data_IF_670965887518
#
_entry.id   IF_670965887518
#
_cell.length_a   1.000
_cell.length_b   1.000
_cell.length_c   1.000
_cell.angle_alpha   90.00
_cell.angle_beta   90.00
_cell.angle_gamma   90.00
#
_symmetry.space_group_name_H-M   'P 1'
#
loop_
_entity.id
_entity.type
_entity.pdbx_description
1 polymer ?
#
# COMPACT_ATOMS: atom_id res chain seq x y z
N UNK A 1 30.35 -25.37 -30.39
CA UNK A 1 30.62 -25.59 -29.45
C UNK A 1 31.25 -24.39 -28.41
N UNK A 2 30.28 -23.79 -27.76
CA UNK A 2 30.80 -22.15 -27.28
C UNK A 2 30.02 -22.03 -26.16
N UNK A 3 30.50 -22.06 -24.72
CA UNK A 3 29.85 -21.97 -23.57
C UNK A 3 29.62 -20.95 -23.22
N UNK A 4 28.79 -20.73 -22.31
CA UNK A 4 28.17 -19.11 -22.08
C UNK A 4 28.12 -19.27 -20.27
N UNK A 5 29.25 -18.59 -20.28
CA UNK A 5 29.63 -18.56 -18.82
C UNK A 5 28.68 -17.39 -17.93
N UNK A 6 27.99 -17.84 -16.96
CA UNK A 6 27.30 -17.13 -15.92
C UNK A 6 28.36 -16.27 -14.93
N UNK A 7 29.00 -15.02 -15.47
CA UNK A 7 29.20 -14.21 -14.64
C UNK A 7 28.29 -14.14 -13.28
N UNK A 8 28.25 -14.65 -12.08
CA UNK A 8 27.10 -14.71 -10.77
C UNK A 8 28.25 -13.10 -10.27
N UNK A 9 27.26 -12.31 -9.89
CA UNK A 9 27.47 -11.21 -9.56
C UNK A 9 27.48 -11.12 -8.26
N UNK A 10 28.96 -10.51 -7.64
CA UNK A 10 29.19 -10.60 -6.36
C UNK A 10 28.26 -9.42 -5.68
N UNK A 11 27.99 -9.77 -5.19
CA UNK A 11 26.44 -8.27 -3.84
C UNK A 11 27.61 -8.33 -2.73
N UNK A 12 27.57 -7.45 -2.65
CA UNK A 12 28.21 -6.64 -1.25
C UNK A 12 27.36 -6.13 -0.50
N UNK A 13 27.09 -7.08 0.20
CA UNK A 13 26.61 -7.11 1.56
C UNK A 13 27.39 -5.78 2.44
N UNK A 14 26.55 -4.70 2.41
CA UNK A 14 27.11 -3.59 3.57
C UNK A 14 25.93 -4.40 4.65
N UNK A 15 27.31 -4.98 5.65
CA UNK A 15 26.83 -5.42 7.29
C UNK A 15 26.89 -4.05 7.85
N UNK A 16 25.72 -3.01 8.36
CA UNK A 16 25.66 -1.85 9.12
C UNK A 16 25.44 -2.89 11.00
N UNK A 17 26.94 -3.57 11.32
CA UNK A 17 26.90 -3.35 13.01
C UNK A 17 26.22 -1.75 13.67
N UNK A 18 24.82 -2.28 13.74
CA UNK A 18 24.31 -1.02 15.07
C UNK A 18 24.93 -2.11 16.60
N UNK A 19 26.11 -1.40 17.25
CA UNK A 19 26.09 -1.70 18.35
C UNK A 19 25.19 -1.20 19.12
N UNK A 20 23.72 -1.71 19.01
CA UNK A 20 22.97 -1.14 20.50
C UNK A 20 23.59 -0.67 21.73
N UNK A 21 23.74 -0.02 22.48
CA UNK A 21 23.52 0.03 23.62
C UNK A 21 22.37 0.09 24.24
N UNK A 22 21.87 -0.93 25.11
CA UNK A 22 20.68 -0.85 26.11
C UNK A 22 20.67 -0.39 27.33
N UNK A 23 20.18 1.23 26.84
CA UNK A 23 19.68 1.40 28.11
C UNK A 23 18.22 1.36 28.49
N UNK A 24 18.25 0.84 29.71
CA UNK A 24 17.34 0.20 29.97
C UNK A 24 16.11 1.44 30.70
N UNK A 25 14.95 1.66 30.42
CA UNK A 25 14.37 2.46 30.67
C UNK A 25 12.49 1.39 31.01
N UNK A 26 12.74 1.38 32.02
CA UNK A 26 11.65 0.71 33.50
C UNK A 26 10.74 1.36 33.50
N UNK A 27 9.41 1.12 33.01
CA UNK A 27 8.10 1.76 33.08
C UNK A 27 7.14 1.77 32.42
N UNK A 28 6.26 1.28 32.04
CA UNK A 28 4.80 1.72 31.60
C UNK A 28 4.18 0.06 32.15
N UNK A 29 3.09 0.72 32.97
CA UNK A 29 2.43 -0.31 33.48
C UNK A 29 1.18 -1.03 32.12
N UNK A 30 1.12 -2.53 32.13
CA UNK A 30 -0.09 -3.27 31.13
C UNK A 30 -1.44 -2.49 31.60
N UNK A 31 -1.83 -1.47 31.18
CA UNK A 31 -3.44 -1.38 31.35
C UNK A 31 -4.10 -2.82 30.96
N UNK A 32 -4.83 -3.53 31.41
CA UNK A 32 -6.20 -4.50 31.06
C UNK A 32 -6.94 -4.15 30.17
N UNK A 33 -6.15 -4.89 29.00
CA UNK A 33 -7.50 -4.61 27.76
C UNK A 33 -8.34 -6.42 27.51
N UNK A 34 -9.71 -5.85 28.44
CA UNK A 34 -10.47 -6.41 28.44
C UNK A 34 -11.04 -7.24 26.83
N UNK A 35 -11.34 -8.88 27.03
CA UNK A 35 -11.28 -9.75 25.65
C UNK A 35 -12.36 -8.91 25.13
N UNK A 36 -12.20 -8.71 23.61
CA UNK A 36 -13.27 -8.54 22.67
C UNK A 36 -14.26 -9.59 22.18
N UNK A 37 -15.16 -10.06 22.17
CA UNK A 37 -15.89 -10.84 22.21
C UNK A 37 -16.04 -11.04 20.59
N UNK A 38 -16.09 -12.30 19.63
CA UNK A 38 -15.56 -12.39 18.21
C UNK A 38 -17.75 -11.89 17.57
N UNK A 39 -17.79 -11.46 17.15
CA UNK A 39 -19.36 -11.71 16.35
C UNK A 39 -19.36 -13.11 15.46
N UNK A 40 -20.13 -13.83 16.15
CA UNK A 40 -20.37 -15.47 15.09
C UNK A 40 -21.07 -15.11 13.59
N UNK A 41 -21.08 -15.50 12.87
CA UNK A 41 -21.71 -15.51 11.65
C UNK A 41 -23.22 -15.55 11.51
N UNK A 42 -23.59 -14.48 10.11
CA UNK A 42 -25.06 -14.32 9.29
C UNK A 42 -24.82 -14.41 8.05
N UNK A 43 -25.32 -15.93 7.73
CA UNK A 43 -25.12 -15.93 6.16
C UNK A 43 -26.73 -15.50 6.15
N UNK A 44 -26.60 -14.38 4.23
CA UNK A 44 -28.06 -14.82 4.32
C UNK A 44 -28.20 -14.51 2.72
N UNK A 45 -28.37 -15.76 2.59
CA UNK A 45 -28.73 -15.87 1.30
C UNK A 45 -30.05 -15.35 0.71
N UNK A 46 -29.59 -14.63 -0.54
CA UNK A 46 -30.99 -13.45 -1.07
C UNK A 46 -30.59 -14.12 -2.41
N UNK A 47 -31.58 -14.65 -3.35
CA UNK A 47 -31.89 -15.41 -4.54
C UNK A 47 -32.62 -14.13 -5.24
N UNK A 48 -32.89 -12.90 -6.15
CA UNK A 48 -33.64 -12.32 -6.78
C UNK A 48 -33.18 -12.28 -8.12
N UNK A 49 -34.04 -12.96 -8.80
CA UNK A 49 -34.25 -13.05 -10.27
C UNK A 49 -34.77 -11.98 -10.93
N UNK A 50 -34.42 -11.21 -11.38
CA UNK A 50 -35.35 -9.90 -12.34
C UNK A 50 -34.65 -10.16 -13.51
N UNK A 51 -35.70 -10.49 -14.44
CA UNK A 51 -35.93 -10.07 -15.94
C UNK A 51 -36.43 -8.62 -16.15
N UNK A 52 -36.00 -7.90 -17.13
CA UNK A 52 -36.31 -6.77 -17.57
C UNK A 52 -35.70 -6.12 -18.56
N UNK A 53 -36.20 -6.31 -19.98
CA UNK A 53 -36.20 -5.25 -20.90
C UNK A 53 -34.91 -4.54 -21.41
N UNK A 54 -34.92 -4.53 -22.38
CA UNK A 54 -34.13 -3.33 -23.28
C UNK A 54 -34.50 -2.08 -23.69
N UNK A 55 -33.62 -1.02 -23.54
CA UNK A 55 -33.82 0.03 -23.57
C UNK A 55 -32.95 0.64 -24.46
N UNK A 56 -32.74 1.21 -25.77
CA UNK A 56 -32.20 1.92 -26.47
C UNK A 56 -31.64 2.92 -26.08
N UNK A 57 -30.42 3.20 -25.43
CA UNK A 57 -29.43 3.88 -25.55
C UNK A 57 -28.84 4.84 -26.42
N UNK A 58 -29.58 6.11 -26.20
CA UNK A 58 -29.52 7.10 -27.15
C UNK A 58 -28.25 8.11 -26.44
N UNK A 59 -27.16 8.16 -27.59
CA UNK A 59 -25.82 9.19 -27.07
C UNK A 59 -25.79 9.94 -26.53
N UNK A 60 -25.34 10.31 -25.02
CA UNK A 60 -25.65 11.42 -24.17
C UNK A 60 -23.74 11.46 -24.26
N UNK A 61 -24.02 12.88 -25.10
CA UNK A 61 -22.84 13.60 -24.83
C UNK A 61 -22.12 13.66 -23.40
N UNK A 62 -20.72 13.40 -23.28
CA UNK A 62 -20.47 13.55 -21.86
C UNK A 62 -19.99 14.77 -21.43
N UNK A 63 -20.81 15.17 -20.65
CA UNK A 63 -20.51 15.79 -19.85
C UNK A 63 -19.18 15.91 -19.23
N UNK A 64 -18.37 16.71 -19.50
CA UNK A 64 -16.98 17.25 -19.37
C UNK A 64 -16.96 17.44 -17.86
N UNK A 65 -16.83 16.35 -16.80
CA UNK A 65 -16.91 17.19 -15.33
C UNK A 65 -15.46 17.56 -15.11
N UNK A 66 -15.08 18.58 -15.01
CA UNK A 66 -13.72 18.96 -14.37
C UNK A 66 -13.06 17.73 -13.24
N UNK A 67 -11.93 17.19 -13.56
CA UNK A 67 -11.17 16.69 -12.92
C UNK A 67 -11.17 17.29 -11.24
N UNK A 68 -11.10 16.59 -10.14
CA UNK A 68 -11.19 16.97 -8.93
C UNK A 68 -9.66 18.01 -9.24
N UNK A 69 -9.62 18.91 -8.23
CA UNK A 69 -8.02 19.71 -8.21
C UNK A 69 -6.62 18.54 -7.61
N UNK A 70 -5.70 18.42 -8.34
CA UNK A 70 -4.93 17.52 -8.34
C UNK A 70 -5.17 16.36 -8.42
N UNK A 71 -6.19 15.62 -8.79
CA UNK A 71 -6.04 14.44 -9.84
C UNK A 71 -5.32 14.32 -10.84
N UNK A 72 -4.31 13.14 -10.80
CA UNK A 72 -3.82 12.73 -11.74
C UNK A 72 -4.64 12.78 -13.31
N UNK A 73 -4.04 13.62 -14.28
CA UNK A 73 -4.63 13.49 -15.83
C UNK A 73 -4.66 12.02 -16.74
N UNK A 74 -5.43 11.73 -17.58
CA UNK A 74 -5.68 10.79 -18.09
C UNK A 74 -6.51 9.67 -17.50
N UNK A 75 -6.34 8.39 -18.44
CA UNK A 75 -7.49 7.83 -17.90
C UNK A 75 -7.16 6.45 -16.56
N UNK A 76 -5.64 6.29 -16.18
CA UNK A 76 -5.44 5.83 -15.65
C UNK A 76 -4.49 7.04 -14.24
N UNK A 77 -4.19 6.26 -13.47
CA UNK A 77 -3.24 7.02 -12.41
C UNK A 77 -2.71 6.27 -11.24
N UNK A 78 -1.50 6.92 -10.85
CA UNK A 78 -1.13 5.91 -9.12
C UNK A 78 -0.31 7.03 -8.37
N UNK A 79 -0.92 7.06 -7.03
CA UNK A 79 -0.32 7.83 -5.82
C UNK A 79 0.29 6.73 -4.65
N UNK A 80 1.71 7.16 -4.54
CA UNK A 80 2.12 6.69 -3.10
C UNK A 80 1.55 7.99 -2.43
N UNK A 81 1.35 6.77 -1.22
CA UNK A 81 0.82 8.08 0.25
C UNK A 81 2.15 7.86 1.41
N UNK A 82 2.26 8.26 2.38
CA UNK A 82 3.27 8.84 3.11
C UNK A 82 3.65 9.28 4.33
N UNK A 83 3.25 8.21 5.51
CA UNK A 83 3.30 8.71 6.81
C UNK A 83 4.99 8.68 7.42
N UNK A 84 5.80 10.29 7.19
CA UNK A 84 6.68 10.51 7.32
C UNK A 84 7.80 9.69 8.57
N UNK A 85 6.72 10.16 10.03
CA UNK A 85 7.19 9.78 11.07
C UNK A 85 6.45 8.35 11.24
N UNK A 86 6.05 7.61 10.56
CA UNK A 86 5.24 6.30 10.83
C UNK A 86 7.31 5.40 10.79
N UNK A 87 6.81 4.27 11.43
CA UNK A 87 7.78 3.05 11.05
C UNK A 87 9.15 4.13 12.17
N UNK A 88 9.36 4.69 13.30
CA UNK A 88 10.28 5.21 14.13
C UNK A 88 11.22 6.20 13.07
N UNK A 89 10.16 7.00 12.11
CA UNK A 89 11.06 7.61 11.68
C UNK A 89 11.57 7.83 10.00
N UNK A 90 11.40 6.08 9.23
CA UNK A 90 11.98 5.76 8.53
C UNK A 90 11.10 5.73 7.36
N UNK A 91 9.96 5.69 7.61
CA UNK A 91 8.43 6.51 6.99
C UNK A 91 7.78 5.35 7.10
N UNK A 92 6.15 5.09 6.31
CA UNK A 92 5.26 4.22 6.14
C UNK A 92 4.85 4.17 4.72
N UNK A 93 4.60 3.61 4.04
CA UNK A 93 3.60 3.90 2.66
C UNK A 93 2.53 3.16 2.44
N UNK A 94 1.62 3.50 1.64
CA UNK A 94 0.24 2.88 1.14
C UNK A 94 0.09 3.63 -0.50
N UNK A 95 -0.59 2.72 -1.16
CA UNK A 95 -0.65 2.89 -2.34
C UNK A 95 -1.89 3.41 -2.87
N UNK A 96 -2.37 3.90 -4.05
CA UNK A 96 -3.67 4.52 -4.80
C UNK A 96 -3.38 4.29 -5.90
N UNK A 97 -4.22 3.59 -6.94
CA UNK A 97 -4.33 3.85 -8.50
C UNK A 97 -6.09 3.87 -9.08
N UNK A 98 -5.98 4.55 -9.59
CA UNK A 98 -6.95 4.42 -10.86
C UNK A 98 -7.39 3.29 -11.48
N UNK A 99 -9.08 3.03 -11.04
CA UNK A 99 -9.65 2.06 -11.64
C UNK A 99 -9.89 2.62 -13.44
N UNK A 100 -9.19 1.92 -14.24
CA UNK A 100 -9.05 2.38 -15.72
C UNK A 100 -10.53 3.03 -16.31
N UNK A 101 -10.59 3.90 -16.83
CA UNK A 101 -11.91 4.41 -17.65
C UNK A 101 -12.74 4.91 -16.48
N UNK A 102 -12.96 5.24 -14.89
CA UNK A 102 -13.61 5.67 -14.43
C UNK A 102 -12.65 7.03 -13.23
N UNK A 103 -13.67 7.17 -12.48
CA UNK A 103 -13.23 8.36 -11.25
C UNK A 103 -13.05 7.78 -10.31
N UNK A 104 -12.95 6.26 -10.39
CA UNK A 104 -13.25 5.36 -9.39
C UNK A 104 -11.50 5.02 -9.05
N UNK A 105 -11.20 5.37 -7.84
CA UNK A 105 -9.64 4.68 -7.20
C UNK A 105 -9.36 3.42 -6.34
N UNK A 106 -8.69 2.55 -6.41
CA UNK A 106 -8.12 1.57 -5.10
C UNK A 106 -7.07 1.87 -4.55
N UNK A 107 -7.48 2.11 -3.08
CA UNK A 107 -6.33 2.11 -2.39
C UNK A 107 -6.17 1.80 -1.25
N UNK A 108 -4.92 1.46 -0.42
CA UNK A 108 -4.51 0.43 0.48
C UNK A 108 -3.24 0.63 1.24
N UNK A 109 -2.99 -0.25 2.70
CA UNK A 109 -1.50 -0.48 2.89
C UNK A 109 -1.86 -1.44 3.64
N UNK A 110 -0.26 -2.19 4.05
CA UNK A 110 -0.35 -2.84 4.98
C UNK A 110 0.49 -1.97 6.24
N UNK A 111 -0.42 -2.18 7.23
CA UNK A 111 -0.43 -1.15 8.56
C UNK A 111 0.74 -1.88 9.78
N UNK A 112 0.81 -3.11 9.58
CA UNK A 112 1.72 -4.02 10.96
C UNK A 112 1.30 -3.28 12.33
N UNK A 113 0.27 -3.07 12.75
CA UNK A 113 -0.25 -2.48 13.95
C UNK A 113 0.48 -3.35 15.24
N UNK A 114 0.77 -4.74 14.99
CA UNK A 114 2.08 -5.09 15.98
C UNK A 114 2.94 -4.82 16.21
N UNK A 115 3.75 -4.06 15.10
CA UNK A 115 5.18 -3.77 14.78
C UNK A 115 6.11 -5.05 14.81
N UNK A 116 5.38 -6.11 14.97
CA UNK A 116 6.35 -7.48 14.82
C UNK A 116 7.12 -7.14 13.66
N UNK A 117 8.34 -7.77 13.58
CA UNK A 117 9.36 -7.66 12.22
C UNK A 117 9.14 -9.02 11.38
N UNK A 118 8.41 -9.75 12.56
CA UNK A 118 8.08 -10.99 11.42
C UNK A 118 6.64 -11.47 11.58
N UNK A 119 5.98 -11.68 10.67
CA UNK A 119 4.54 -12.32 10.46
C UNK A 119 4.29 -13.42 9.84
N UNK A 120 3.88 -14.54 10.10
CA UNK A 120 3.86 -15.68 9.31
C UNK A 120 2.87 -15.32 7.96
N UNK A 121 2.82 -16.20 6.69
CA UNK A 121 1.95 -16.03 5.67
C UNK A 121 0.46 -16.29 6.35
N UNK A 122 -0.74 -15.62 6.24
CA UNK A 122 -1.85 -15.93 6.44
C UNK A 122 -1.95 -15.07 7.98
N UNK A 123 -0.93 -14.70 8.86
CA UNK A 123 -1.11 -13.71 10.36
C UNK A 123 -1.39 -12.31 9.95
N UNK A 124 -2.32 -11.81 10.74
CA UNK A 124 -2.43 -10.44 11.04
C UNK A 124 -1.10 -9.72 10.49
N UNK A 125 -1.43 -8.57 10.02
CA UNK A 125 -0.38 -7.78 9.22
C UNK A 125 -1.08 -6.14 9.46
N UNK A 126 -2.89 -6.19 9.14
CA UNK A 126 -3.28 -4.70 9.40
C UNK A 126 -3.43 -4.51 7.44
N UNK A 127 -3.04 -5.37 6.86
CA UNK A 127 -3.44 -4.92 5.25
C UNK A 127 -4.93 -4.68 5.05
N UNK A 128 -5.12 -3.57 4.59
CA UNK A 128 -6.47 -3.19 3.80
C UNK A 128 -6.44 -2.80 2.44
N UNK A 129 -7.49 -2.77 2.11
CA UNK A 129 -7.79 -2.31 0.50
C UNK A 129 -9.34 -1.60 1.07
N UNK A 130 -9.16 -0.07 -0.27
CA UNK A 130 -10.78 0.59 -0.10
C UNK A 130 -10.68 0.38 -1.50
N UNK A 131 -12.10 1.03 -2.09
CA UNK A 131 -12.99 1.67 -3.36
C UNK A 131 -13.34 2.91 -2.86
N UNK A 132 -12.86 4.02 -3.77
CA UNK A 132 -13.27 5.11 -3.55
C UNK A 132 -13.21 6.71 -4.57
N UNK A 133 -14.03 7.66 -4.60
CA UNK A 133 -13.31 8.80 -5.47
C UNK A 133 -12.09 9.17 -5.44
N UNK A 134 -11.06 10.06 -5.75
CA UNK A 134 -10.59 10.85 -5.75
C UNK A 134 -10.25 11.54 -4.69
N UNK A 135 -11.32 12.27 -4.46
CA UNK A 135 -11.46 13.14 -3.34
C UNK A 135 -11.90 12.02 -1.43
N UNK A 136 -12.69 11.37 -2.05
CA UNK A 136 -12.76 9.75 -0.49
C UNK A 136 -10.85 9.08 -0.30
N UNK A 137 -10.43 9.10 -1.02
CA UNK A 137 -9.26 8.28 -1.05
C UNK A 137 -7.94 9.36 -0.35
N UNK A 138 -8.09 10.73 -0.77
CA UNK A 138 -7.45 11.50 -0.04
C UNK A 138 -7.93 11.75 1.43
N UNK A 139 -9.33 11.78 1.49
CA UNK A 139 -9.87 11.59 2.82
C UNK A 139 -9.54 10.67 3.91
N UNK A 140 -9.58 9.40 3.53
CA UNK A 140 -9.46 8.49 4.27
C UNK A 140 -8.24 8.42 4.71
N UNK A 141 -7.04 8.49 3.34
CA UNK A 141 -5.95 8.67 4.06
C UNK A 141 -4.97 9.81 4.62
N UNK A 142 -6.11 10.91 4.69
CA UNK A 142 -5.28 11.94 5.72
C UNK A 142 -5.92 11.74 7.25
N UNK A 143 -7.03 10.53 7.12
CA UNK A 143 -7.88 10.65 8.41
C UNK A 143 -7.04 8.70 9.03
N UNK A 144 -6.12 8.57 8.35
CA UNK A 144 -5.81 6.40 8.72
C UNK A 144 -6.97 6.33 9.15
N UNK A 145 -8.32 5.95 7.93
CA UNK A 145 -9.37 5.69 8.60
C UNK A 145 -9.60 4.19 8.73
N UNK A 146 -8.82 3.41 7.74
CA UNK A 146 -8.51 2.41 8.06
C UNK A 146 -7.55 1.92 9.03
N UNK A 147 -7.36 2.80 9.84
CA UNK A 147 -5.66 2.33 10.61
C UNK A 147 -6.71 1.08 11.70
N UNK A 148 -6.03 -0.25 12.10
CA UNK A 148 -6.69 -1.21 13.07
C UNK A 148 -6.21 -0.49 14.51
N UNK A 149 -7.20 0.34 14.91
CA UNK A 149 -6.67 1.37 15.88
C UNK A 149 -6.87 2.74 15.91
N UNK A 150 -5.95 3.28 17.08
CA UNK A 150 -6.32 5.19 17.01
C UNK A 150 -4.40 5.42 16.09
N UNK A 151 -4.97 5.86 15.58
CA UNK A 151 -3.23 6.46 14.81
C UNK A 151 -3.03 7.26 15.30
N UNK A 152 -1.34 7.44 15.21
CA UNK A 152 -0.89 8.75 15.95
C UNK A 152 -0.21 9.48 14.97
N UNK A 153 0.33 8.82 13.55
CA UNK A 153 0.78 9.54 12.79
C UNK A 153 0.11 8.92 11.30
N UNK A 154 -1.21 9.72 10.79
CA UNK A 154 -1.68 9.94 9.42
C UNK A 154 -0.98 10.04 8.18
N UNK A 155 -1.47 9.74 7.30
CA UNK A 155 -0.53 9.89 6.11
C UNK A 155 -0.76 11.61 5.62
N UNK A 156 0.46 12.19 5.48
CA UNK A 156 0.35 13.78 5.67
C UNK A 156 1.11 14.04 4.14
N UNK A 157 1.61 13.44 3.13
CA UNK A 157 2.50 13.17 2.23
C UNK A 157 1.94 12.43 1.08
N UNK A 158 1.72 13.19 -0.11
CA UNK A 158 1.85 12.10 -0.98
C UNK A 158 2.60 12.51 -2.45
N UNK A 159 2.50 11.57 -3.61
CA UNK A 159 3.28 12.03 -5.06
C UNK A 159 2.32 10.66 -5.83
N UNK A 160 2.08 11.84 -6.86
CA UNK A 160 1.09 11.15 -7.40
C UNK A 160 1.48 11.28 -9.65
N UNK A 161 1.14 9.84 -9.93
CA UNK A 161 1.61 10.47 -12.13
C UNK A 161 0.36 9.98 -12.83
N UNK A 162 0.44 10.14 -13.55
CA UNK A 162 -0.42 10.11 -14.90
C UNK A 162 -0.24 8.98 -15.22
N UNK A 163 -1.04 8.28 -15.67
CA UNK A 163 -0.60 6.95 -16.66
C UNK A 163 -1.97 6.92 -17.90
N UNK A 164 -1.60 6.32 -18.81
CA UNK A 164 -2.22 6.06 -20.52
C UNK A 164 -3.51 4.95 -19.92
N UNK A 165 -3.30 3.95 -19.34
CA UNK A 165 -4.00 3.01 -18.64
C UNK A 165 -3.26 1.87 -17.71
N UNK A 166 -4.16 1.38 -16.65
CA UNK A 166 -3.32 0.81 -15.64
C UNK A 166 -3.98 -0.52 -15.70
N UNK A 167 -3.09 -2.02 -15.47
CA UNK A 167 -3.68 -3.05 -14.91
C UNK A 167 -4.46 -3.72 -13.61
N UNK A 168 -5.42 -2.86 -13.97
CA UNK A 168 -6.41 -2.71 -12.50
C UNK A 168 -6.44 -4.49 -12.00
N UNK A 169 -6.76 -5.91 -12.87
CA UNK A 169 -6.46 -7.11 -12.22
C UNK A 169 -5.44 -7.31 -11.95
N UNK A 170 -4.76 -7.60 -13.19
CA UNK A 170 -3.25 -7.59 -12.00
C UNK A 170 -3.14 -7.11 -10.63
N UNK A 171 -2.92 -5.57 -10.98
CA UNK A 171 -2.98 -5.12 -9.16
C UNK A 171 -3.87 -5.74 -8.13
N UNK A 172 -5.03 -6.03 -8.56
CA UNK A 172 -5.99 -6.44 -7.19
C UNK A 172 -5.29 -8.07 -7.26
N UNK A 173 -4.50 -8.77 -8.09
CA UNK A 173 -4.34 -10.21 -7.40
C UNK A 173 -3.40 -9.50 -6.61
N UNK A 174 -2.47 -8.72 -7.26
CA UNK A 174 -1.13 -8.25 -6.09
C UNK A 174 -1.80 -8.04 -4.70
N UNK A 175 -2.92 -7.32 -4.33
CA UNK A 175 -3.68 -6.75 -3.42
C UNK A 175 -3.21 -8.26 -2.49
N UNK A 176 -4.50 -9.27 -2.66
CA UNK A 176 -4.79 -10.24 -2.50
C UNK A 176 -3.21 -11.25 -2.30
N UNK A 177 -2.23 -11.03 -2.66
CA UNK A 177 -0.71 -11.56 -2.35
C UNK A 177 -0.38 -11.12 -1.39
N UNK A 178 -0.55 -9.62 -1.28
CA UNK A 178 0.06 -8.80 -0.01
C UNK A 178 -0.57 -9.01 1.10
N UNK A 179 -2.04 -8.80 0.81
CA UNK A 179 -2.72 -9.30 1.96
C UNK A 179 -2.26 -11.18 3.01
N UNK A 180 -1.62 -11.55 2.17
CA UNK A 180 -1.81 -13.09 2.55
C UNK A 180 -0.34 -13.60 3.10
N UNK A 181 0.70 -12.91 2.44
CA UNK A 181 2.36 -12.95 2.28
C UNK A 181 2.94 -13.18 3.73
N UNK A 182 2.16 -12.43 4.54
CA UNK A 182 2.67 -12.10 6.05
C UNK A 182 3.89 -11.06 6.03
N UNK A 183 4.19 -10.51 6.98
CA UNK A 183 5.34 -9.49 6.86
C UNK A 183 6.53 -10.29 7.46
N UNK A 184 7.37 -9.09 6.99
CA UNK A 184 8.99 -9.68 7.51
C UNK A 184 9.85 -7.88 7.00
N UNK A 185 10.82 -7.86 8.33
CA UNK A 185 11.93 -7.18 7.93
C UNK A 185 12.76 -7.95 8.96
N UNK A 186 14.05 -7.47 7.98
CA UNK A 186 15.22 -8.27 8.38
C UNK A 186 15.20 -10.27 7.99
N UNK A 187 15.98 -10.95 9.35
CA UNK A 187 15.69 -12.80 9.23
C UNK A 187 14.47 -13.08 9.39
N UNK A 188 14.17 -14.10 7.90
CA UNK A 188 13.09 -14.90 8.04
C UNK A 188 13.77 -16.29 9.22
N UNK A 189 13.12 -15.98 10.33
CA UNK A 189 13.28 -16.98 11.21
C UNK A 189 12.73 -18.78 10.72
N UNK A 190 12.61 -18.77 9.69
CA UNK A 190 12.05 -20.16 8.99
C UNK A 190 13.41 -20.55 8.18
N UNK A 191 13.80 -19.42 7.01
CA UNK A 191 14.89 -19.66 6.26
C UNK A 191 16.27 -19.55 6.85
N UNK A 192 16.09 -18.38 7.86
CA UNK A 192 17.62 -17.89 8.29
C UNK A 192 18.04 -16.59 7.02
N UNK A 193 17.62 -16.99 5.92
CA UNK A 193 17.38 -15.43 4.66
C UNK A 193 17.05 -14.34 5.47
N UNK A 194 17.96 -13.04 4.62
CA UNK A 194 17.61 -11.93 4.83
C UNK A 194 16.39 -11.51 3.67
N UNK A 195 15.28 -10.79 4.25
CA UNK A 195 14.47 -10.27 3.11
C UNK A 195 13.42 -9.65 3.72
N UNK A 196 12.85 -8.95 2.88
CA UNK A 196 11.71 -7.60 3.09
C UNK A 196 10.14 -8.24 2.84
N UNK A 197 9.32 -8.07 3.33
CA UNK A 197 7.84 -8.05 2.91
C UNK A 197 7.53 -6.95 3.82
N UNK A 198 7.75 -5.68 3.86
CA UNK A 198 7.18 -4.82 4.44
C UNK A 198 5.99 -3.58 3.58
N UNK A 199 5.61 -2.82 4.45
CA UNK A 199 4.90 -1.48 3.62
C UNK A 199 5.22 -0.83 2.39
N UNK A 200 6.54 -0.78 2.50
CA UNK A 200 7.34 -0.54 0.79
C UNK A 200 7.25 -1.31 0.31
N UNK A 201 7.72 -2.60 0.21
CA UNK A 201 7.71 -3.45 -0.89
C UNK A 201 5.61 -3.88 -1.07
N UNK A 202 5.01 -3.82 -0.31
CA UNK A 202 3.65 -3.85 -0.41
C UNK A 202 3.08 -2.85 -1.36
N UNK A 203 3.53 -1.19 -1.18
CA UNK A 203 3.13 -0.55 -1.90
C UNK A 203 4.07 -0.51 -3.43
N UNK A 204 5.17 -0.88 -3.75
CA UNK A 204 5.71 -1.17 -4.51
C UNK A 204 5.29 -1.90 -5.65
N UNK A 205 5.08 -3.47 -4.79
CA UNK A 205 4.03 -4.64 -5.96
C UNK A 205 3.02 -4.59 -6.34
N UNK A 206 1.58 -3.62 -5.68
CA UNK A 206 1.53 -3.68 -6.27
C UNK A 206 0.66 -2.12 -7.07
N UNK A 207 1.72 -1.54 -7.44
CA UNK A 207 2.22 -0.42 -8.46
C UNK A 207 2.71 -1.15 -9.32
N UNK A 208 3.70 -1.73 -9.33
CA UNK A 208 4.06 -2.82 -10.21
C UNK A 208 3.06 -3.66 -11.28
N UNK A 209 2.45 -4.06 -10.56
CA UNK A 209 1.52 -4.86 -11.15
C UNK A 209 0.56 -4.43 -11.93
N UNK A 210 -0.31 -3.21 -10.90
CA UNK A 210 -1.24 -1.82 -12.09
C UNK A 210 -0.26 -1.37 -13.21
N UNK A 211 1.29 -1.63 -13.48
CA UNK A 211 2.39 -1.01 -14.49
C UNK A 211 2.29 0.46 -14.45
N UNK A 212 2.48 1.01 -13.32
CA UNK A 212 2.58 2.37 -13.07
C UNK A 212 4.01 2.50 -13.72
N UNK A 213 4.00 3.69 -13.97
CA UNK A 213 4.95 4.78 -15.07
C UNK A 213 6.26 5.25 -13.82
N UNK A 214 7.55 4.96 -14.44
CA UNK A 214 8.34 5.82 -13.80
C UNK A 214 8.54 5.50 -11.70
N UNK A 215 8.15 4.28 -11.88
CA UNK A 215 8.36 3.57 -10.42
C UNK A 215 9.65 3.07 -10.29
N UNK A 216 10.31 3.50 -9.04
CA UNK A 216 11.44 3.45 -8.69
C UNK A 216 11.73 1.90 -8.16
N UNK A 217 12.19 0.45 -7.89
CA UNK A 217 12.73 -0.06 -7.92
C UNK A 217 12.85 -0.15 -6.18
N UNK A 218 11.60 -0.50 -5.19
CA UNK A 218 11.91 -0.82 -3.96
C UNK A 218 13.39 -0.94 -3.84
N UNK A 219 13.93 -1.76 -3.87
CA UNK A 219 14.82 -2.68 -3.59
C UNK A 219 16.22 -1.60 -3.66
N UNK A 220 15.79 -0.73 -4.02
CA UNK A 220 17.07 0.53 -4.01
C UNK A 220 16.98 1.55 -3.36
N UNK A 221 15.95 1.48 -2.25
CA UNK A 221 16.35 1.29 -0.78
C UNK A 221 15.20 0.80 0.04
N UNK A 222 15.63 0.51 1.59
CA UNK A 222 14.36 -0.38 2.56
C UNK A 222 14.23 1.11 3.09
N UNK A 223 14.47 1.88 3.02
CA UNK A 223 13.26 3.24 3.63
C UNK A 223 12.68 4.21 3.04
N UNK A 224 11.24 3.86 3.15
CA UNK A 224 10.00 4.49 2.60
C UNK A 224 10.00 6.22 2.68
N UNK A 225 10.71 6.88 3.36
CA UNK A 225 10.86 8.14 3.09
C UNK A 225 11.62 8.58 1.97
N UNK A 226 12.91 7.90 1.87
CA UNK A 226 14.18 8.07 1.10
C UNK A 226 13.46 7.64 -0.53
N UNK A 227 12.94 6.34 -0.34
CA UNK A 227 12.12 5.72 -1.65
C UNK A 227 10.83 6.82 -2.00
N UNK A 228 9.98 7.98 -1.47
CA UNK A 228 9.31 8.32 -1.71
C UNK A 228 9.90 9.66 -2.63
N UNK A 229 11.30 10.15 -2.04
CA UNK A 229 12.10 11.26 -2.65
C UNK A 229 12.59 10.91 -3.92
N UNK A 230 13.08 9.32 -4.22
CA UNK A 230 13.83 8.66 -5.32
C UNK A 230 12.20 8.79 -6.62
N UNK A 231 10.77 9.31 -5.87
CA UNK A 231 10.05 9.29 -7.12
C UNK A 231 9.78 10.58 -8.34
N UNK A 232 10.74 11.00 -8.36
CA UNK A 232 11.91 12.50 -8.89
C UNK A 232 10.46 13.27 -10.27
N UNK A 233 9.79 11.76 -10.76
CA UNK A 233 8.83 12.19 -11.80
C UNK A 233 7.57 12.43 -11.72
N UNK A 234 6.95 12.31 -10.37
CA UNK A 234 5.98 12.59 -9.48
C UNK A 234 5.75 13.05 -8.74
N UNK A 235 4.23 14.27 -8.96
CA UNK A 235 3.61 15.24 -8.27
C UNK A 235 3.91 15.16 -6.77
N UNK A 236 4.71 15.89 -6.41
CA UNK A 236 4.06 16.20 -4.95
C UNK A 236 3.07 17.22 -4.02
N UNK A 237 2.79 16.25 -3.00
CA UNK A 237 1.67 17.24 -2.56
C UNK A 237 1.86 16.66 -1.28
N UNK A 238 1.08 17.65 0.02
CA UNK A 238 0.59 17.84 1.36
C UNK A 238 -0.92 17.25 1.19
N UNK A 239 -0.89 16.16 1.91
CA UNK A 239 -2.48 15.87 2.73
C UNK A 239 -2.42 16.82 4.02
N UNK A 240 -3.31 17.17 4.18
CA UNK A 240 -4.34 18.03 5.41
C UNK A 240 -4.50 16.93 6.54
N UNK A 241 -3.81 16.46 7.47
CA UNK A 241 -4.49 15.61 8.68
C UNK A 241 -5.89 16.10 9.38
N UNK A 242 -6.63 15.61 9.57
CA UNK A 242 -7.96 15.94 10.10
C UNK A 242 -7.92 15.87 11.27
#
# INVERSE_FOLDING_TARGET
MSGWGRKRGVRWAMAAVVAGTVVGLTGCEPTDVGAAAQPSGGQSIGTSAGTGSGGTSSGGTGSGGTAPAGQPAGPGGACVFVKPDGAQKFGHTGWGFRITGTDRWEYGAVENPTNALYTPPGGYIGAWHAEGSYAQMLSDMSRDAHYPGKSTHPYSRYRCTSSSAGDVASARAMIRTVESRGFLVGVDPKTGDLGSRDCLDATYDVLKAYRTRHLTPAYQTEIPNVWVEMLVLWTDKTLKPH
#
